data_IF_068039114716
#
_entry.id   IF_068039114716
#
_cell.length_a   1.000
_cell.length_b   1.000
_cell.length_c   1.000
_cell.angle_alpha   90.00
_cell.angle_beta   90.00
_cell.angle_gamma   90.00
#
_symmetry.space_group_name_H-M   'P 1'
#
loop_
_entity.id
_entity.type
_entity.pdbx_description
1 polymer ?
#
# COMPACT_ATOMS: atom_id res chain seq x y z
N UNK A 1 -18.29 -19.23 -1.00
CA UNK A 1 -18.64 -18.72 -2.05
C UNK A 1 -16.62 -19.01 -2.59
N UNK A 2 -16.30 -19.63 -3.81
CA UNK A 2 -15.12 -19.60 -3.98
C UNK A 2 -14.34 -18.52 -4.01
N UNK A 3 -13.17 -18.04 -2.83
CA UNK A 3 -12.41 -17.01 -3.22
C UNK A 3 -11.81 -17.25 -4.21
N UNK A 4 -11.71 -16.04 -5.02
CA UNK A 4 -10.71 -16.32 -6.16
C UNK A 4 -9.34 -15.75 -5.87
N UNK A 5 -8.61 -17.40 -6.09
CA UNK A 5 -7.23 -17.24 -6.24
C UNK A 5 -6.49 -16.57 -7.17
N UNK A 6 -6.38 -15.49 -6.86
CA UNK A 6 -5.34 -14.50 -8.23
C UNK A 6 -4.53 -15.54 -8.11
N UNK A 7 -4.22 -16.31 -9.33
CA UNK A 7 -2.66 -16.96 -9.61
C UNK A 7 -1.91 -16.12 -10.22
N UNK A 8 -0.80 -15.55 -9.74
CA UNK A 8 -0.53 -14.87 -10.50
C UNK A 8 0.56 -14.97 -11.68
N UNK A 9 0.69 -16.66 -11.72
CA UNK A 9 1.77 -17.19 -12.39
C UNK A 9 3.25 -16.92 -12.09
N UNK A 10 3.30 -16.54 -11.01
CA UNK A 10 4.71 -16.31 -10.40
C UNK A 10 5.71 -17.51 -9.67
N UNK A 11 5.66 -18.29 -10.40
CA UNK A 11 6.38 -19.42 -10.02
C UNK A 11 8.01 -19.35 -9.51
N UNK A 12 8.21 -18.99 -8.99
CA UNK A 12 9.37 -19.00 -7.83
C UNK A 12 9.40 -19.22 -6.79
N UNK A 13 10.93 -19.65 -6.23
CA UNK A 13 11.29 -20.39 -4.58
C UNK A 13 11.26 -19.47 -3.96
N UNK A 14 11.56 -18.33 -3.98
CA UNK A 14 11.06 -17.22 -3.72
C UNK A 14 10.03 -16.38 -2.98
N UNK A 15 8.99 -16.99 -3.70
CA UNK A 15 7.41 -16.42 -3.56
C UNK A 15 6.56 -17.20 -2.85
N UNK A 16 5.88 -17.00 -1.89
CA UNK A 16 4.88 -17.44 -0.67
C UNK A 16 3.88 -16.49 -1.08
N UNK A 17 2.94 -17.32 -2.04
CA UNK A 17 1.17 -16.65 -1.97
C UNK A 17 0.41 -17.35 -0.42
N UNK A 18 0.27 -16.45 0.24
CA UNK A 18 -0.77 -16.54 1.38
C UNK A 18 -2.36 -15.80 0.95
N UNK A 19 -2.88 -15.47 -0.01
CA UNK A 19 -3.60 -15.08 -0.86
C UNK A 19 -4.73 -16.23 0.14
N UNK A 20 -5.72 -15.74 0.91
CA UNK A 20 -6.94 -16.14 1.58
C UNK A 20 -6.50 -17.63 2.26
N UNK A 21 -5.22 -17.59 2.84
CA UNK A 21 -4.72 -18.76 3.69
C UNK A 21 -4.54 -18.21 4.72
N UNK A 22 -4.96 -16.33 5.20
CA UNK A 22 -4.43 -16.07 6.73
C UNK A 22 -5.87 -15.46 6.97
N UNK A 23 -6.29 -15.73 8.44
CA UNK A 23 -7.25 -15.14 9.25
C UNK A 23 -6.47 -13.28 9.67
N UNK A 24 -7.39 -12.70 10.39
CA UNK A 24 -6.66 -11.21 10.42
C UNK A 24 -5.26 -10.93 11.06
N UNK A 25 -5.36 -12.26 12.51
CA UNK A 25 -4.38 -12.93 13.33
C UNK A 25 -2.84 -12.67 12.42
N UNK A 26 -3.18 -14.25 12.08
CA UNK A 26 -2.07 -14.30 10.73
C UNK A 26 -0.99 -13.39 9.96
N UNK A 27 -2.21 -12.84 9.23
CA UNK A 27 -1.74 -11.50 8.86
C UNK A 27 -1.02 -10.32 9.42
N UNK A 28 -1.48 -10.28 10.97
CA UNK A 28 -0.64 -9.20 11.69
C UNK A 28 0.91 -9.62 12.21
N UNK A 29 0.92 -11.48 12.31
CA UNK A 29 2.27 -11.82 12.14
C UNK A 29 2.96 -12.04 11.33
N UNK A 30 2.13 -12.29 10.20
CA UNK A 30 3.20 -12.65 9.02
C UNK A 30 3.56 -10.55 8.45
N UNK A 31 2.80 -9.45 9.00
CA UNK A 31 3.36 -8.22 8.63
C UNK A 31 4.36 -7.76 9.55
N UNK A 32 4.26 -8.03 10.71
CA UNK A 32 5.02 -8.10 11.67
C UNK A 32 6.71 -8.63 12.01
N UNK A 33 6.41 -10.04 11.22
CA UNK A 33 7.44 -10.61 10.55
C UNK A 33 8.64 -10.19 9.57
N UNK A 34 8.12 -8.97 8.52
CA UNK A 34 8.44 -8.92 7.47
C UNK A 34 9.45 -7.49 7.73
N UNK A 35 10.28 -7.46 7.09
CA UNK A 35 11.74 -6.15 7.11
C UNK A 35 10.65 -5.16 6.21
N UNK A 36 9.98 -5.12 5.46
CA UNK A 36 8.76 -3.82 4.69
C UNK A 36 7.35 -4.14 4.39
N UNK A 37 6.45 -4.04 4.69
CA UNK A 37 5.48 -4.00 4.03
C UNK A 37 5.07 -3.02 2.76
N UNK A 38 4.58 -3.38 2.03
CA UNK A 38 3.68 -2.66 0.52
C UNK A 38 2.24 -2.72 0.31
N UNK A 39 1.29 -2.03 0.92
CA UNK A 39 0.30 -2.06 0.21
C UNK A 39 -0.71 -0.97 0.15
N UNK A 40 -2.13 -0.97 -0.60
CA UNK A 40 -2.67 -0.33 -1.03
C UNK A 40 -3.07 0.55 0.46
N UNK A 41 -3.80 1.66 -0.05
CA UNK A 41 -4.67 2.57 0.77
C UNK A 41 -5.94 1.46 0.84
N UNK A 42 -5.82 0.70 1.56
CA UNK A 42 -6.75 -0.82 2.10
C UNK A 42 -7.10 -0.86 3.48
N UNK A 43 -7.67 -1.78 3.96
CA UNK A 43 -7.84 -2.19 5.44
C UNK A 43 -6.87 -2.94 5.85
N UNK A 44 -5.38 -3.39 4.34
CA UNK A 44 -4.61 -3.86 5.01
C UNK A 44 -3.38 -2.98 5.78
N UNK A 45 -3.53 -1.50 5.25
CA UNK A 45 -2.53 -0.10 5.86
C UNK A 45 -2.98 -0.52 6.82
N UNK A 46 -4.05 -0.32 7.00
CA UNK A 46 -4.65 0.27 8.78
C UNK A 46 -3.84 -1.24 9.71
N UNK A 47 -3.64 -2.66 9.26
CA UNK A 47 -3.32 -3.62 10.12
C UNK A 47 -2.20 -3.57 9.62
N UNK A 48 -1.36 -3.19 8.81
CA UNK A 48 0.42 -2.86 9.22
C UNK A 48 0.45 -1.80 9.59
N UNK A 49 -0.37 -0.48 10.27
CA UNK A 49 -0.12 0.47 11.08
C UNK A 49 -0.40 0.05 12.59
N UNK A 50 -0.75 -1.63 13.09
CA UNK A 50 -0.88 -1.98 14.17
C UNK A 50 0.86 -2.39 14.46
N UNK A 51 1.85 -2.71 13.60
CA UNK A 51 3.22 -3.32 14.02
C UNK A 51 4.06 -2.45 13.61
N UNK A 52 5.18 -2.89 13.62
CA UNK A 52 6.47 -1.77 13.93
C UNK A 52 6.94 -1.89 12.50
N UNK A 53 6.76 -2.58 11.27
CA UNK A 53 7.34 -3.06 9.85
C UNK A 53 7.17 -1.41 9.57
N UNK A 54 8.20 -1.46 8.64
CA UNK A 54 8.09 -0.39 7.80
C UNK A 54 7.24 -0.60 7.01
N UNK A 55 6.59 0.59 6.42
CA UNK A 55 5.26 0.34 5.35
C UNK A 55 5.29 1.77 3.97
N UNK A 56 5.36 0.92 2.85
CA UNK A 56 5.71 1.77 1.57
C UNK A 56 3.85 1.53 1.23
N UNK A 57 2.94 2.72 2.15
CA UNK A 57 1.66 2.91 1.65
C UNK A 57 1.32 3.28 -0.23
N UNK A 58 0.82 3.01 -0.55
CA UNK A 58 0.39 3.33 -2.09
C UNK A 58 -1.15 4.31 -2.27
N UNK A 59 -0.91 5.29 -2.26
CA UNK A 59 -2.21 5.95 -2.30
C UNK A 59 -2.37 6.45 -4.57
N UNK A 60 -3.85 6.26 -4.57
CA UNK A 60 -4.60 6.65 -5.96
C UNK A 60 -5.21 8.42 -5.88
N UNK A 61 -6.28 8.17 -5.48
CA UNK A 61 -6.94 8.85 -5.40
C UNK A 61 -7.75 9.58 -3.83
N UNK A 62 -7.19 8.99 -3.15
CA UNK A 62 -6.93 9.56 -1.70
C UNK A 62 -6.12 10.10 -1.17
N UNK A 63 -6.83 11.27 -0.30
CA UNK A 63 -5.20 11.98 0.25
C UNK A 63 -4.65 10.91 1.33
N UNK A 64 -3.44 10.92 0.79
CA UNK A 64 -2.81 10.38 2.26
C UNK A 64 -2.72 11.19 3.56
N UNK A 65 -2.86 12.49 3.57
CA UNK A 65 -2.66 13.42 4.47
C UNK A 65 -3.44 12.83 5.45
N UNK A 66 -5.09 12.74 5.17
CA UNK A 66 -6.07 11.76 5.98
C UNK A 66 -6.47 10.23 6.35
N UNK A 67 -5.71 9.73 5.56
CA UNK A 67 -5.58 8.42 5.89
C UNK A 67 -4.47 7.62 6.42
N UNK A 68 -3.53 8.52 6.25
CA UNK A 68 -2.29 8.15 6.65
C UNK A 68 -2.27 7.83 8.68
N UNK A 69 -1.65 7.13 8.85
CA UNK A 69 -1.68 7.02 10.42
C UNK A 69 -1.20 8.56 11.65
N UNK A 70 -1.86 8.81 12.29
CA UNK A 70 -1.55 10.13 12.91
C UNK A 70 -0.14 10.08 13.40
N UNK A 71 0.75 11.92 13.08
CA UNK A 71 2.19 11.40 13.56
C UNK A 71 2.42 11.04 15.05
N UNK A 72 1.30 10.79 16.20
CA UNK A 72 1.53 10.40 17.62
C UNK A 72 1.38 9.40 17.77
N UNK A 73 1.57 8.59 16.80
CA UNK A 73 1.02 7.10 16.37
C UNK A 73 2.49 6.80 16.04
N UNK A 74 2.80 7.25 15.38
CA UNK A 74 4.17 7.14 14.62
C UNK A 74 6.02 6.82 15.35
N UNK A 75 5.52 7.30 16.42
CA UNK A 75 6.91 7.26 16.93
C UNK A 75 7.92 6.06 17.00
N UNK A 76 8.93 6.31 16.05
CA UNK A 76 9.66 4.83 15.97
C UNK A 76 9.63 4.18 14.56
N UNK A 77 8.20 4.64 14.13
CA UNK A 77 8.23 3.80 13.08
C UNK A 77 8.45 4.80 11.56
N UNK A 78 8.60 4.03 10.28
CA UNK A 78 8.96 4.27 9.29
C UNK A 78 7.81 3.89 8.30
N UNK A 79 7.63 4.91 7.64
CA UNK A 79 5.98 5.81 6.70
C UNK A 79 6.31 5.96 5.86
N UNK A 80 6.13 5.29 4.41
CA UNK A 80 6.59 6.35 3.16
C UNK A 80 5.09 6.45 2.28
N UNK A 81 4.49 7.23 2.45
CA UNK A 81 2.86 7.50 1.39
C UNK A 81 4.10 7.99 -0.18
N UNK A 82 3.41 6.75 -1.49
CA UNK A 82 4.10 7.09 -2.40
C UNK A 82 2.67 6.95 -3.25
N UNK A 83 2.72 8.19 -4.13
CA UNK A 83 1.38 8.52 -4.98
C UNK A 83 2.79 9.33 -6.31
N UNK A 84 1.20 9.19 -7.43
CA UNK A 84 1.89 9.29 -8.77
C UNK A 84 1.37 10.77 -8.87
N UNK A 85 2.13 12.15 -9.00
CA UNK A 85 1.80 13.86 -9.61
C UNK A 85 0.57 13.59 -10.26
N UNK A 86 -0.01 14.66 -9.87
CA UNK A 86 -1.73 14.89 -10.59
C UNK A 86 -2.04 16.14 -10.69
N UNK A 87 -2.34 16.98 -11.47
CA UNK A 87 -3.13 18.28 -11.32
C UNK A 87 -4.13 18.08 -10.51
N UNK A 88 -5.02 17.20 -10.70
CA UNK A 88 -6.24 17.00 -9.77
C UNK A 88 -5.78 16.03 -8.52
N UNK A 89 -4.75 16.03 -7.73
CA UNK A 89 -4.37 15.19 -6.79
C UNK A 89 -5.84 14.61 -6.07
N UNK A 90 -6.18 13.42 -5.21
CA UNK A 90 -7.12 12.99 -4.76
C UNK A 90 -8.12 13.30 -5.23
N UNK A 91 -8.89 13.10 -6.13
CA UNK A 91 -9.60 13.86 -6.65
C UNK A 91 -10.95 12.70 -5.93
N UNK A 92 -11.00 11.94 -5.80
CA UNK A 92 -12.05 11.22 -4.52
C UNK A 92 -12.22 11.76 -3.48
N UNK A 93 -11.06 12.07 -2.27
CA UNK A 93 -11.18 13.34 -1.55
C UNK A 93 -11.68 14.21 -1.42
N UNK A 94 -11.60 14.96 -2.35
CA UNK A 94 -11.91 16.58 -2.82
C UNK A 94 -12.55 16.84 -3.19
N UNK A 95 -13.02 15.89 -4.52
CA UNK A 95 -14.04 16.51 -5.63
C UNK A 95 -15.20 15.19 -5.84
N UNK A 96 -14.90 14.60 -4.86
CA UNK A 96 -16.29 13.11 -4.73
C UNK A 96 -15.96 12.67 -6.13
N UNK A 97 -14.83 12.24 -6.57
CA UNK A 97 -14.96 11.61 -8.60
C UNK A 97 -15.34 10.14 -7.98
N UNK A 98 -15.56 9.07 -7.76
CA UNK A 98 -16.01 7.82 -7.77
C UNK A 98 -15.77 6.69 -9.02
N UNK A 99 -16.22 7.65 -10.09
CA UNK A 99 -16.58 6.98 -11.05
C UNK A 99 -15.47 7.51 -12.39
N UNK A 100 -15.18 8.34 -12.60
CA UNK A 100 -14.56 8.85 -13.90
C UNK A 100 -12.99 9.88 -13.19
N UNK A 101 -12.55 10.05 -14.04
CA UNK A 101 -11.16 11.05 -13.84
C UNK A 101 -11.26 12.17 -14.12
N UNK A 102 -11.54 13.22 -13.32
CA UNK A 102 -11.89 14.74 -13.68
C UNK A 102 -11.05 15.24 -14.61
N UNK A 103 -9.86 14.77 -15.10
CA UNK A 103 -9.00 14.95 -16.19
C UNK A 103 -9.00 14.25 -17.29
N UNK A 104 -10.13 13.62 -17.71
CA UNK A 104 -10.92 12.80 -18.89
C UNK A 104 -9.34 11.49 -19.21
N UNK A 105 -8.65 11.40 -18.47
CA UNK A 105 -7.66 9.80 -18.19
C UNK A 105 -8.72 8.56 -18.02
N UNK A 106 -7.57 7.46 -18.10
CA UNK A 106 -8.54 6.34 -17.84
C UNK A 106 -8.20 5.76 -16.36
N UNK A 107 -8.88 5.95 -15.26
CA UNK A 107 -9.28 6.00 -13.72
C UNK A 107 -8.64 4.96 -13.33
N UNK A 108 -8.34 3.68 -13.93
CA UNK A 108 -7.56 2.53 -13.63
C UNK A 108 -5.77 2.69 -13.50
N UNK A 109 -5.61 3.98 -14.01
CA UNK A 109 -4.32 4.28 -14.50
C UNK A 109 -3.95 5.20 -13.98
N UNK A 110 -4.82 6.02 -13.66
CA UNK A 110 -4.73 7.07 -12.93
C UNK A 110 -4.30 7.22 -11.46
N UNK A 111 -3.07 7.77 -11.24
CA UNK A 111 -2.02 8.19 -9.67
C UNK A 111 -2.14 7.60 -9.08
N UNK A 112 -1.93 5.57 -9.57
CA UNK A 112 -0.97 4.72 -9.54
C UNK A 112 0.68 5.02 -9.58
N UNK A 113 1.18 4.97 -8.40
CA UNK A 113 2.42 4.87 -8.36
C UNK A 113 3.62 3.99 -9.26
N UNK A 114 4.39 4.27 -10.06
CA UNK A 114 5.25 3.48 -10.79
C UNK A 114 5.55 2.47 -10.52
N UNK A 115 5.73 1.34 -10.92
CA UNK A 115 6.73 0.41 -10.01
C UNK A 115 8.16 0.64 -9.12
N UNK A 116 9.09 1.87 -10.48
CA UNK A 116 10.32 2.30 -9.82
C UNK A 116 9.90 2.83 -8.28
N UNK A 117 8.85 3.84 -8.69
CA UNK A 117 8.91 4.59 -7.29
C UNK A 117 8.49 3.73 -5.66
N UNK A 118 8.00 2.16 -6.44
CA UNK A 118 7.41 1.57 -5.08
C UNK A 118 8.61 0.78 -4.98
N UNK A 119 9.37 0.49 -5.56
CA UNK A 119 11.11 -0.09 -5.49
C UNK A 119 11.47 0.57 -4.67
N UNK A 120 12.00 1.85 -5.27
CA UNK A 120 13.23 2.77 -4.29
C UNK A 120 12.66 3.09 -3.62
N UNK A 121 11.33 3.21 -2.66
CA UNK A 121 10.33 3.33 -1.52
C UNK A 121 10.84 2.08 -0.38
N UNK A 122 10.44 0.86 -1.38
CA UNK A 122 11.10 0.24 -0.42
C UNK A 122 12.67 -0.67 -0.33
N UNK A 123 13.24 -0.27 -1.08
CA UNK A 123 14.97 -0.23 -1.06
C UNK A 123 15.69 0.61 -0.49
N UNK A 124 14.64 1.59 0.03
CA UNK A 124 15.56 2.75 0.96
C UNK A 124 14.96 2.28 2.55
N UNK A 125 14.37 1.54 2.96
CA UNK A 125 13.69 0.65 4.12
C UNK A 125 14.86 -0.28 4.10
N UNK A 126 14.93 -1.05 3.52
CA UNK A 126 16.15 -2.17 3.08
C UNK A 126 17.58 -2.00 3.30
N UNK A 127 17.94 -0.96 2.97
CA UNK A 127 19.10 -0.34 3.14
C UNK A 127 19.61 0.01 4.44
N UNK A 128 18.68 0.35 5.43
CA UNK A 128 19.23 0.84 6.82
C UNK A 128 18.68 -0.14 7.62
N UNK A 129 18.71 -1.40 7.24
CA UNK A 129 18.36 -2.33 8.42
C UNK A 129 19.88 -3.23 9.07
N UNK A 130 20.20 -2.58 9.76
CA UNK A 130 21.30 -3.29 10.31
C UNK A 130 21.84 -4.77 9.56
#
# INVERSE_FOLDING_TARGET
MPKGVFDLGIGHDRFLDLTGRTSLHELCEVIAASDVAVTFDSGVLHVANCTETPVVALFSDNDPRLLHPHPQRQTGRRHVAVHRPCPTQFCQTWHGAWSECIQGGDRRMCCLPTLEQVLDAAAAFLRDTP
#
